data_IF_089386743998
#
_entry.id   IF_089386743998
#
_cell.length_a   1.000
_cell.length_b   1.000
_cell.length_c   1.000
_cell.angle_alpha   90.00
_cell.angle_beta   90.00
_cell.angle_gamma   90.00
#
_symmetry.space_group_name_H-M   'P 1'
#
loop_
_entity.id
_entity.type
_entity.pdbx_description
1 polymer ?
#
# COMPACT_ATOMS: atom_id res chain seq x y z
N UNK A 1 -5.04 -12.12 -16.94
CA UNK A 1 -5.54 -12.10 -15.56
C UNK A 1 -6.71 -11.59 -15.53
N UNK A 2 -7.94 -12.30 -14.82
CA UNK A 2 -9.10 -12.38 -14.03
C UNK A 2 -8.52 -10.83 -13.20
N UNK A 3 -9.47 -9.38 -13.58
CA UNK A 3 -9.32 -8.06 -12.71
C UNK A 3 -10.38 -8.19 -11.81
N UNK A 4 -9.84 -8.39 -10.81
CA UNK A 4 -11.13 -8.79 -9.26
C UNK A 4 -11.51 -7.47 -9.15
N UNK A 5 -13.35 -7.77 -8.83
CA UNK A 5 -14.53 -6.89 -9.02
C UNK A 5 -14.24 -6.08 -8.05
N UNK A 6 -14.76 -4.62 -7.90
CA UNK A 6 -14.23 -4.18 -6.71
C UNK A 6 -15.27 -4.55 -5.34
N UNK A 7 -16.39 -5.58 -5.73
CA UNK A 7 -16.72 -5.89 -4.21
C UNK A 7 -15.21 -6.83 -4.32
N UNK A 8 -14.82 -7.92 -4.81
CA UNK A 8 -13.98 -8.79 -4.27
C UNK A 8 -12.86 -7.85 -3.65
N UNK A 9 -12.19 -6.99 -4.26
CA UNK A 9 -11.52 -5.94 -3.72
C UNK A 9 -11.61 -5.55 -2.37
N UNK A 10 -12.84 -4.88 -2.24
CA UNK A 10 -13.10 -4.48 -0.94
C UNK A 10 -12.86 -5.47 0.37
N UNK A 11 -13.68 -7.03 -0.44
CA UNK A 11 -13.44 -8.47 0.62
C UNK A 11 -11.59 -8.56 1.18
N UNK A 12 -11.30 -8.18 0.14
CA UNK A 12 -9.39 -8.52 0.28
C UNK A 12 -8.92 -7.05 1.17
N UNK A 13 -9.35 -5.98 1.06
CA UNK A 13 -8.79 -4.85 1.23
C UNK A 13 -9.55 -4.99 2.89
N UNK A 14 -10.80 -5.55 3.20
CA UNK A 14 -11.05 -5.51 4.56
C UNK A 14 -10.75 -5.57 5.48
N UNK A 15 -9.52 -6.47 5.86
CA UNK A 15 -8.96 -7.42 6.73
C UNK A 15 -7.95 -6.04 7.47
N UNK A 16 -7.25 -5.53 6.74
CA UNK A 16 -6.10 -4.82 6.61
C UNK A 16 -6.84 -3.11 6.75
N UNK A 17 -7.62 -2.59 5.95
CA UNK A 17 -8.53 -1.48 6.50
C UNK A 17 -9.19 -1.70 7.76
N UNK A 18 -9.34 -2.35 8.32
CA UNK A 18 -10.40 -2.65 9.07
C UNK A 18 -9.14 -2.88 10.43
N UNK A 19 -8.37 -3.25 10.38
CA UNK A 19 -6.85 -2.97 11.55
C UNK A 19 -6.80 -2.11 11.59
N UNK A 20 -6.35 -1.15 10.33
CA UNK A 20 -5.94 0.44 10.53
C UNK A 20 -6.82 0.82 11.41
N UNK A 21 -8.62 0.95 10.66
CA UNK A 21 -9.28 1.63 11.63
C UNK A 21 -9.58 1.03 13.12
N UNK A 22 -10.05 -0.08 13.20
CA UNK A 22 -10.08 -0.70 14.42
C UNK A 22 -8.86 -0.65 15.54
N UNK A 23 -7.90 -1.03 15.28
CA UNK A 23 -6.26 -0.97 15.64
C UNK A 23 -5.41 0.05 16.01
N UNK A 24 -5.06 1.21 15.05
CA UNK A 24 -4.44 2.41 14.92
C UNK A 24 -5.52 3.60 15.40
N UNK A 25 -7.18 3.65 14.47
CA UNK A 25 -8.03 4.31 14.91
C UNK A 25 -8.43 4.73 15.51
N UNK A 26 -9.33 3.36 16.37
CA UNK A 26 -9.51 3.64 18.10
C UNK A 26 -9.06 3.68 19.04
N UNK A 27 -7.56 3.15 18.75
CA UNK A 27 -6.67 3.11 19.75
C UNK A 27 -5.78 4.89 19.63
N UNK A 28 -6.20 5.82 18.98
CA UNK A 28 -5.56 6.81 18.27
C UNK A 28 -6.97 8.01 18.37
N UNK A 29 -8.22 7.84 18.52
CA UNK A 29 -9.19 8.49 18.05
C UNK A 29 -9.34 9.03 16.97
N UNK A 30 -8.65 8.15 15.54
CA UNK A 30 -8.95 8.75 14.31
C UNK A 30 -10.32 8.55 13.98
N UNK A 31 -11.06 9.16 13.32
CA UNK A 31 -12.46 8.44 12.37
C UNK A 31 -12.23 8.29 10.85
N UNK A 32 -13.26 7.72 10.06
CA UNK A 32 -12.81 7.30 8.80
C UNK A 32 -12.71 8.86 7.81
N UNK A 33 -13.00 10.04 8.54
CA UNK A 33 -12.74 11.29 7.57
C UNK A 33 -11.90 11.64 7.63
N UNK A 34 -10.68 11.43 8.87
CA UNK A 34 -9.17 11.45 8.88
C UNK A 34 -8.33 10.41 8.22
N UNK A 35 -9.27 9.61 8.02
CA UNK A 35 -8.12 8.35 7.09
C UNK A 35 -7.88 8.99 5.42
N UNK A 36 -9.15 9.52 4.95
CA UNK A 36 -9.33 9.77 3.65
C UNK A 36 -8.01 10.82 3.31
N UNK A 37 -7.91 11.99 3.87
CA UNK A 37 -6.68 12.93 3.30
C UNK A 37 -5.77 12.24 3.40
N UNK A 38 -5.29 11.42 4.30
CA UNK A 38 -3.94 10.57 4.96
C UNK A 38 -3.54 9.85 4.10
N UNK A 39 -4.78 9.08 3.29
CA UNK A 39 -5.08 7.96 2.19
C UNK A 39 -4.34 8.83 0.64
N UNK A 40 -5.10 10.12 0.20
CA UNK A 40 -4.53 10.72 -0.27
C UNK A 40 -3.04 11.29 -0.91
N UNK A 41 -2.97 12.01 0.68
CA UNK A 41 -1.63 12.43 0.93
C UNK A 41 -0.67 11.33 0.35
N UNK A 42 -1.15 9.96 1.02
CA UNK A 42 0.30 9.45 0.84
C UNK A 42 -0.09 8.57 -1.09
N UNK A 43 -1.13 8.89 -1.55
CA UNK A 43 -0.91 8.39 -2.76
C UNK A 43 -0.39 9.54 -3.61
N UNK A 44 -0.73 11.02 -3.43
CA UNK A 44 0.14 11.93 -3.83
C UNK A 44 1.89 11.61 -3.46
N UNK A 45 2.19 11.40 -2.54
CA UNK A 45 3.52 11.08 -2.02
C UNK A 45 4.15 10.19 -3.05
N UNK A 46 3.65 8.70 -2.72
CA UNK A 46 4.17 7.81 -4.03
C UNK A 46 3.96 8.01 -5.08
N UNK A 47 3.09 8.82 -5.91
CA UNK A 47 3.55 9.69 -7.06
C UNK A 47 4.37 10.21 -7.38
N UNK A 48 4.45 11.48 -6.65
CA UNK A 48 6.06 12.35 -6.86
C UNK A 48 7.18 11.41 -6.28
N UNK A 49 7.42 10.61 -5.68
CA UNK A 49 8.04 9.41 -5.27
C UNK A 49 8.55 8.45 -6.63
N UNK A 50 7.73 7.78 -7.22
CA UNK A 50 7.78 6.85 -7.64
C UNK A 50 9.11 6.90 -8.36
N UNK A 51 9.40 7.88 -9.24
CA UNK A 51 10.67 7.80 -10.13
C UNK A 51 11.51 6.90 -9.10
N UNK A 52 11.91 7.73 -7.69
CA UNK A 52 13.19 7.70 -7.13
C UNK A 52 13.45 6.34 -6.59
N UNK A 53 12.33 5.59 -6.39
CA UNK A 53 12.10 4.92 -6.16
C UNK A 53 12.29 3.30 -7.11
N UNK A 54 11.97 3.50 -8.16
CA UNK A 54 12.07 2.68 -9.39
C UNK A 54 13.63 2.67 -9.99
N UNK A 55 14.01 4.04 -10.29
CA UNK A 55 15.47 4.15 -10.04
C UNK A 55 16.74 3.53 -9.35
N UNK A 56 16.43 3.34 -8.31
CA UNK A 56 17.26 2.46 -7.06
C UNK A 56 16.95 1.56 -7.07
N UNK A 57 16.09 0.92 -7.92
CA UNK A 57 15.92 -0.83 -7.85
C UNK A 57 17.73 -1.30 -8.48
N UNK A 58 17.59 -2.69 -7.92
CA UNK A 58 18.82 -3.56 -8.70
C UNK A 58 18.29 -3.84 -10.41
N UNK A 59 19.25 -3.32 -11.43
CA UNK A 59 19.01 -3.58 -12.82
C UNK A 59 18.56 -5.34 -13.04
N UNK A 60 19.00 -6.30 -12.76
CA UNK A 60 18.17 -7.61 -13.31
C UNK A 60 16.72 -7.42 -12.49
N UNK A 61 16.22 -7.10 -11.41
CA UNK A 61 15.22 -6.87 -10.79
C UNK A 61 13.82 -5.56 -11.54
N UNK A 62 14.66 -4.05 -12.24
CA UNK A 62 14.11 -3.24 -12.81
C UNK A 62 14.10 -3.56 -14.19
N UNK A 63 14.40 -4.62 -15.14
CA UNK A 63 14.37 -5.27 -16.52
C UNK A 63 13.69 -6.39 -16.41
N UNK A 64 13.42 -7.05 -15.65
CA UNK A 64 12.50 -8.48 -15.69
C UNK A 64 11.35 -8.26 -14.95
N UNK A 65 10.79 -7.07 -14.27
CA UNK A 65 9.40 -6.73 -13.85
C UNK A 65 8.85 -5.36 -14.34
N UNK A 66 7.43 -5.77 -13.87
CA UNK A 66 6.64 -5.22 -14.78
C UNK A 66 6.23 -4.11 -13.85
N UNK A 67 5.47 -3.05 -13.73
CA UNK A 67 5.00 -2.11 -12.62
C UNK A 67 4.02 -2.67 -11.53
N UNK A 68 3.26 -3.36 -11.34
CA UNK A 68 2.92 -4.61 -11.06
C UNK A 68 3.60 -4.94 -9.89
N UNK A 69 4.50 -5.70 -10.00
CA UNK A 69 5.54 -6.27 -9.26
C UNK A 69 6.58 -5.55 -8.59
N UNK A 70 6.97 -4.00 -9.13
CA UNK A 70 7.35 -2.92 -8.17
C UNK A 70 6.89 -2.49 -6.65
N UNK A 71 5.09 -2.28 -7.42
CA UNK A 71 4.38 -1.98 -6.29
C UNK A 71 4.13 -3.29 -5.40
N UNK A 72 4.38 -4.52 -5.72
CA UNK A 72 4.14 -5.13 -4.63
C UNK A 72 5.47 -5.25 -3.56
N UNK A 73 6.52 -5.34 -4.59
CA UNK A 73 7.78 -5.27 -3.59
C UNK A 73 7.79 -4.10 -2.38
N UNK A 74 7.37 -2.86 -2.94
CA UNK A 74 7.12 -1.61 -1.94
C UNK A 74 5.70 -1.95 -1.04
N UNK A 75 5.04 -2.69 -1.27
CA UNK A 75 3.89 -2.96 -0.51
C UNK A 75 4.79 -4.00 0.65
N UNK A 76 5.20 -4.98 0.02
CA UNK A 76 5.67 -6.08 1.39
C UNK A 76 7.06 -5.54 1.99
N UNK A 77 7.82 -4.34 1.30
CA UNK A 77 8.96 -3.82 2.25
C UNK A 77 8.28 -2.75 3.52
N UNK A 78 7.04 -1.96 3.03
CA UNK A 78 6.09 -1.05 4.09
C UNK A 78 5.73 -2.39 5.16
N UNK A 79 5.14 -2.93 4.90
CA UNK A 79 4.12 -4.06 5.02
C UNK A 79 5.44 -4.95 6.72
N UNK A 80 6.44 -5.35 6.08
CA UNK A 80 7.78 -5.80 6.98
C UNK A 80 8.00 -4.80 7.69
N UNK A 81 8.17 -3.61 7.68
CA UNK A 81 8.08 -2.52 8.42
C UNK A 81 7.51 -2.40 9.18
N UNK A 82 6.26 -2.34 9.24
CA UNK A 82 5.07 -1.94 9.78
C UNK A 82 4.85 -3.56 10.83
N UNK A 83 5.58 -4.54 10.43
CA UNK A 83 5.77 -5.56 11.89
C UNK A 83 4.75 -6.65 11.23
N UNK A 84 3.96 -7.02 9.89
CA UNK A 84 2.66 -7.35 9.85
C UNK A 84 3.69 -8.34 8.93
N UNK A 85 4.72 -9.04 8.45
CA UNK A 85 5.33 -9.73 8.00
C UNK A 85 6.60 -10.14 8.55
N UNK A 86 7.21 -11.52 8.90
CA UNK A 86 8.17 -11.98 9.62
C UNK A 86 8.91 -11.48 8.57
#
# INVERSE_FOLDING_TARGET
>A
MAILTRLERKKIASPWVRKIITGLGQSKNLSLSDLEPAIQYTEDWIAANQASYVAGLPQPFKANTDASAKVLLFAYTLMKRAGLLS
#
